data_IF_846099177541
#
_entry.id   IF_846099177541
#
_cell.length_a   1.000
_cell.length_b   1.000
_cell.length_c   1.000
_cell.angle_alpha   90.00
_cell.angle_beta   90.00
_cell.angle_gamma   90.00
#
_symmetry.space_group_name_H-M   'P 1'
#
loop_
_entity.id
_entity.type
_entity.pdbx_description
1 polymer ?
#
# COMPACT_ATOMS: atom_id res chain seq x y z
N UNK A 1 18.82 -34.23 -14.45
CA UNK A 1 17.22 -33.60 -13.63
C UNK A 1 17.12 -34.61 -12.33
N UNK A 2 16.95 -33.62 -11.46
CA UNK A 2 16.97 -34.55 -10.11
C UNK A 2 15.24 -34.65 -9.94
N UNK A 3 14.47 -35.70 -10.61
CA UNK A 3 13.05 -35.83 -10.20
C UNK A 3 12.87 -36.11 -8.87
N UNK A 4 12.04 -36.15 -7.91
CA UNK A 4 11.79 -36.92 -6.50
C UNK A 4 10.98 -37.45 -6.67
N UNK A 5 10.05 -37.72 -7.69
CA UNK A 5 8.56 -38.46 -8.06
C UNK A 5 9.04 -39.19 -9.39
N UNK A 6 8.71 -40.90 -9.40
CA UNK A 6 8.92 -41.55 -10.62
C UNK A 6 8.42 -42.87 -10.27
N UNK A 7 9.10 -44.00 -10.83
CA UNK A 7 8.63 -45.21 -9.97
C UNK A 7 7.34 -45.92 -11.00
N UNK A 8 6.22 -44.82 -11.37
CA UNK A 8 5.36 -45.68 -12.13
C UNK A 8 5.64 -44.88 -13.63
N UNK A 9 6.61 -44.15 -13.51
CA UNK A 9 6.30 -43.59 -15.43
C UNK A 9 7.55 -44.72 -15.95
N UNK A 10 7.40 -44.65 -17.23
CA UNK A 10 8.56 -45.38 -17.99
C UNK A 10 9.13 -44.78 -19.39
N UNK A 11 8.74 -43.52 -19.28
CA UNK A 11 9.52 -42.62 -19.87
C UNK A 11 9.92 -41.54 -19.29
N UNK A 12 10.82 -40.58 -19.86
CA UNK A 12 11.29 -39.51 -19.55
C UNK A 12 10.81 -38.45 -19.59
N UNK A 13 10.25 -37.28 -19.21
CA UNK A 13 9.58 -36.26 -18.95
C UNK A 13 10.38 -35.44 -20.48
N UNK A 14 9.56 -34.97 -21.22
CA UNK A 14 9.54 -34.07 -22.37
C UNK A 14 10.44 -32.48 -21.88
N UNK A 15 11.69 -32.03 -22.60
CA UNK A 15 11.85 -31.09 -21.94
C UNK A 15 10.97 -29.97 -21.82
N UNK A 16 10.52 -29.55 -22.85
CA UNK A 16 9.74 -28.39 -22.81
C UNK A 16 8.50 -28.66 -21.86
N UNK A 17 7.58 -29.54 -21.37
CA UNK A 17 6.85 -30.19 -20.62
C UNK A 17 7.40 -29.75 -18.99
N UNK A 18 8.86 -30.25 -19.02
CA UNK A 18 9.52 -29.63 -17.74
C UNK A 18 10.02 -28.10 -17.43
N UNK A 19 10.48 -27.70 -18.77
CA UNK A 19 9.95 -25.99 -18.24
C UNK A 19 9.04 -25.38 -18.59
N UNK A 20 7.83 -26.28 -18.85
CA UNK A 20 6.76 -25.21 -18.71
C UNK A 20 6.21 -25.53 -17.21
N UNK A 21 6.23 -26.63 -16.80
CA UNK A 21 5.69 -27.05 -15.28
C UNK A 21 6.50 -25.72 -13.94
N UNK A 22 7.97 -25.89 -14.61
CA UNK A 22 8.96 -25.48 -13.75
C UNK A 22 8.59 -23.87 -13.14
N UNK A 23 8.94 -23.60 -11.77
CA UNK A 23 8.53 -22.02 -11.08
C UNK A 23 9.50 -21.95 -10.29
N UNK A 24 10.69 -22.32 -10.61
CA UNK A 24 11.91 -22.13 -9.81
C UNK A 24 12.89 -20.49 -10.11
N UNK A 25 12.04 -20.27 -11.75
CA UNK A 25 12.57 -18.57 -11.78
C UNK A 25 11.57 -17.42 -10.91
N UNK A 26 10.81 -18.02 -10.11
CA UNK A 26 10.32 -16.91 -9.89
C UNK A 26 9.44 -17.31 -8.33
N UNK A 27 9.66 -18.65 -7.88
CA UNK A 27 8.81 -18.90 -6.61
C UNK A 27 10.51 -19.22 -5.43
N UNK A 28 12.17 -18.98 -6.10
CA UNK A 28 12.81 -18.80 -5.36
C UNK A 28 12.86 -17.25 -4.50
N UNK A 29 11.78 -16.47 -4.62
CA UNK A 29 11.81 -15.41 -4.05
C UNK A 29 11.34 -16.01 -2.57
N UNK A 30 10.48 -16.67 -1.93
CA UNK A 30 10.61 -17.25 -0.65
C UNK A 30 10.96 -18.55 -0.41
N UNK A 31 12.48 -18.69 -0.56
CA UNK A 31 13.45 -19.60 -0.41
C UNK A 31 13.61 -19.91 1.43
N UNK A 32 13.37 -18.59 1.90
CA UNK A 32 13.50 -18.18 3.34
C UNK A 32 12.52 -19.09 4.09
N UNK A 33 11.50 -18.32 3.68
CA UNK A 33 10.04 -19.17 3.98
C UNK A 33 10.10 -20.49 3.79
N UNK A 34 10.40 -21.42 3.06
CA UNK A 34 10.67 -23.03 2.61
C UNK A 34 11.16 -23.63 3.63
N UNK A 35 12.78 -22.49 4.04
CA UNK A 35 13.72 -23.10 4.93
C UNK A 35 13.01 -22.98 6.62
N UNK A 36 12.30 -21.69 6.98
CA UNK A 36 11.50 -21.70 8.04
C UNK A 36 10.70 -22.80 8.08
N UNK A 37 9.62 -23.14 7.23
CA UNK A 37 8.42 -24.04 7.76
C UNK A 37 9.09 -25.65 7.34
N UNK A 38 10.27 -25.37 6.66
CA UNK A 38 11.22 -26.84 7.07
C UNK A 38 11.55 -27.12 8.17
N UNK A 39 12.28 -26.16 8.42
CA UNK A 39 13.08 -26.42 9.93
C UNK A 39 11.77 -26.66 11.24
N UNK A 40 10.57 -26.10 11.15
CA UNK A 40 9.50 -26.07 12.35
C UNK A 40 8.65 -27.79 11.86
N UNK A 41 8.81 -27.67 10.91
CA UNK A 41 8.35 -29.29 10.24
C UNK A 41 9.17 -30.67 11.04
N UNK A 42 10.41 -30.23 11.11
CA UNK A 42 11.35 -31.67 11.39
C UNK A 42 11.69 -31.42 12.88
N UNK A 43 11.38 -30.05 13.50
CA UNK A 43 11.50 -29.73 14.67
C UNK A 43 9.91 -30.31 15.35
N UNK A 44 8.77 -30.17 14.83
CA UNK A 44 7.87 -31.16 15.04
C UNK A 44 7.86 -32.65 15.48
N UNK A 45 8.34 -32.97 14.12
CA UNK A 45 8.47 -34.23 14.00
C UNK A 45 9.47 -35.35 14.60
N UNK A 46 11.07 -34.14 15.39
CA UNK A 46 11.26 -34.80 16.46
C UNK A 46 10.35 -35.28 17.71
N UNK A 47 9.82 -33.71 18.15
CA UNK A 47 8.74 -33.86 19.50
C UNK A 47 7.87 -34.57 19.65
N UNK A 48 7.50 -35.81 18.08
CA UNK A 48 6.46 -36.58 17.90
C UNK A 48 6.96 -38.02 18.07
N UNK A 49 8.76 -38.05 17.96
CA UNK A 49 9.40 -39.47 17.69
C UNK A 49 9.31 -40.00 16.51
N UNK A 50 9.42 -39.55 15.56
CA UNK A 50 8.99 -39.67 14.61
C UNK A 50 10.43 -39.70 14.18
N UNK A 51 11.51 -38.52 14.20
CA UNK A 51 12.71 -38.29 14.20
C UNK A 51 13.29 -38.40 15.37
N UNK A 52 14.88 -38.64 15.47
CA UNK A 52 15.53 -38.79 16.83
C UNK A 52 16.07 -36.86 16.90
N UNK A 53 16.51 -37.01 17.51
CA UNK A 53 17.14 -35.14 18.05
C UNK A 53 17.70 -35.03 17.46
N UNK A 54 18.71 -35.93 17.63
CA UNK A 54 20.35 -35.95 16.37
C UNK A 54 20.04 -35.68 15.12
N UNK A 55 19.10 -36.08 14.19
CA UNK A 55 18.71 -36.00 12.68
C UNK A 55 17.87 -34.83 12.88
N UNK A 56 16.80 -34.03 13.65
CA UNK A 56 16.41 -33.10 13.80
C UNK A 56 17.85 -31.70 13.80
N UNK A 57 18.56 -32.16 14.60
CA UNK A 57 19.79 -31.21 15.28
C UNK A 57 20.38 -31.16 13.62
N UNK A 58 20.92 -31.89 12.83
CA UNK A 58 21.71 -32.19 11.99
C UNK A 58 20.50 -31.42 10.32
N UNK A 59 19.67 -31.69 10.59
CA UNK A 59 18.99 -31.58 9.49
C UNK A 59 18.38 -29.52 9.71
N UNK A 60 17.98 -29.59 10.50
CA UNK A 60 18.15 -27.91 10.93
C UNK A 60 19.05 -26.96 10.62
N UNK A 61 20.76 -27.59 11.21
CA UNK A 61 21.74 -27.28 11.17
C UNK A 61 21.89 -26.46 9.73
N UNK A 62 21.65 -27.90 8.52
CA UNK A 62 22.38 -27.90 7.36
C UNK A 62 20.90 -27.33 6.61
N UNK A 63 20.12 -26.87 6.78
CA UNK A 63 19.00 -25.98 6.39
C UNK A 63 19.33 -24.68 6.53
N UNK A 64 19.72 -23.94 7.58
CA UNK A 64 20.71 -22.94 8.14
C UNK A 64 21.56 -22.46 7.11
N UNK A 65 22.68 -23.32 7.11
CA UNK A 65 23.49 -23.56 6.38
C UNK A 65 23.62 -22.90 4.63
N UNK A 66 22.08 -24.13 4.40
CA UNK A 66 22.04 -23.66 2.81
C UNK A 66 21.46 -22.27 3.09
N UNK A 67 20.72 -21.55 3.93
CA UNK A 67 19.94 -20.16 3.62
C UNK A 67 20.90 -19.29 3.51
N UNK A 68 22.03 -19.23 4.81
CA UNK A 68 22.99 -18.34 4.71
C UNK A 68 24.32 -18.34 3.43
N UNK A 69 24.24 -20.02 2.63
CA UNK A 69 25.20 -19.46 1.49
C UNK A 69 24.55 -19.05 0.75
N UNK A 70 23.27 -18.98 0.73
CA UNK A 70 22.16 -18.80 -0.46
C UNK A 70 22.31 -16.85 -0.45
N UNK A 71 21.70 -16.68 1.01
CA UNK A 71 21.83 -15.28 1.25
C UNK A 71 23.40 -14.35 0.85
N UNK A 72 24.47 -15.42 0.84
CA UNK A 72 25.82 -14.69 0.89
C UNK A 72 26.30 -14.71 -0.57
N UNK A 73 25.25 -15.42 -1.38
CA UNK A 73 25.92 -15.19 -3.23
C UNK A 73 26.72 -16.81 -3.08
N UNK A 74 27.07 -17.69 -1.92
CA UNK A 74 27.74 -18.48 -2.16
C UNK A 74 27.55 -20.01 -2.79
N UNK A 75 26.32 -20.36 -2.19
CA UNK A 75 24.73 -20.95 -2.92
C UNK A 75 24.69 -20.40 -4.06
N UNK A 76 24.66 -20.66 -5.51
CA UNK A 76 23.52 -19.81 -6.78
C UNK A 76 21.70 -21.45 -6.54
N UNK A 77 21.07 -20.92 -6.69
CA UNK A 77 19.79 -21.09 -7.01
C UNK A 77 19.75 -21.13 -8.73
N UNK A 78 19.38 -22.48 -9.29
CA UNK A 78 19.60 -22.55 -10.83
C UNK A 78 18.14 -23.94 -11.26
N UNK A 79 18.08 -23.07 -12.47
CA UNK A 79 17.14 -23.32 -13.09
C UNK A 79 17.33 -25.17 -13.56
N UNK A 80 18.26 -26.02 -12.92
CA UNK A 80 18.23 -27.65 -13.16
C UNK A 80 17.21 -27.93 -11.69
N UNK A 81 16.27 -27.41 -11.25
CA UNK A 81 15.23 -28.25 -10.25
C UNK A 81 13.99 -27.15 -10.79
N UNK A 82 13.14 -28.11 -10.44
CA UNK A 82 11.52 -27.90 -10.90
C UNK A 82 11.48 -26.75 -10.11
N UNK A 83 11.20 -26.21 -8.65
CA UNK A 83 10.99 -25.68 -7.95
C UNK A 83 11.90 -25.19 -6.97
N UNK A 84 11.61 -24.29 -5.90
CA UNK A 84 12.56 -23.93 -4.75
C UNK A 84 12.74 -25.04 -3.76
N UNK A 85 11.22 -26.04 -3.25
CA UNK A 85 11.09 -26.88 -2.56
C UNK A 85 12.53 -27.92 -2.80
N UNK A 86 12.16 -28.31 -4.24
CA UNK A 86 13.40 -29.47 -4.82
C UNK A 86 14.31 -29.23 -4.82
N UNK A 87 15.18 -27.45 -4.90
CA UNK A 87 16.17 -26.88 -4.59
C UNK A 87 16.95 -27.76 -3.31
N UNK A 88 15.90 -26.65 -2.26
CA UNK A 88 16.40 -27.09 -0.93
C UNK A 88 16.69 -28.95 -0.43
N UNK A 89 15.37 -29.58 -0.68
CA UNK A 89 15.84 -30.54 0.13
C UNK A 89 17.11 -31.47 -1.05
N UNK A 90 16.89 -31.27 -2.78
CA UNK A 90 18.20 -32.05 -2.92
C UNK A 90 19.41 -31.55 -1.92
N UNK A 91 20.10 -30.19 -2.00
CA UNK A 91 21.12 -30.09 -1.10
C UNK A 91 21.23 -30.13 -0.01
N UNK A 92 20.09 -31.05 0.66
CA UNK A 92 19.77 -31.23 2.30
C UNK A 92 20.39 -32.83 1.68
N UNK A 93 19.82 -33.52 0.66
CA UNK A 93 19.92 -34.61 0.86
C UNK A 93 21.74 -35.10 0.59
N UNK A 94 21.90 -34.01 -0.18
CA UNK A 94 23.77 -34.50 -0.98
C UNK A 94 24.80 -34.25 0.03
N UNK A 95 24.09 -33.45 0.99
CA UNK A 95 25.29 -32.90 2.70
C UNK A 95 24.54 -34.01 3.83
N UNK A 96 23.60 -34.62 3.81
CA UNK A 96 23.02 -35.62 4.73
C UNK A 96 22.77 -36.79 4.38
N UNK A 97 22.70 -37.37 3.16
CA UNK A 97 22.51 -38.39 2.52
C UNK A 97 20.64 -39.11 3.36
N UNK A 98 20.91 -40.21 3.36
CA UNK A 98 19.12 -40.76 4.24
C UNK A 98 18.55 -39.82 5.21
N UNK A 99 19.19 -39.57 6.22
CA UNK A 99 18.57 -38.57 7.36
C UNK A 99 18.30 -37.58 6.70
N UNK A 100 18.63 -36.54 5.46
CA UNK A 100 18.17 -35.40 4.60
C UNK A 100 16.94 -35.99 3.99
N UNK A 101 16.61 -37.34 3.47
CA UNK A 101 15.13 -37.91 2.86
C UNK A 101 14.06 -37.62 4.00
N UNK A 102 14.42 -37.67 5.08
CA UNK A 102 13.68 -37.36 6.05
C UNK A 102 12.47 -36.17 6.36
N UNK A 103 12.99 -35.39 5.59
CA UNK A 103 12.24 -34.10 5.92
C UNK A 103 11.27 -33.87 5.17
N UNK A 104 11.02 -34.82 4.24
CA UNK A 104 9.46 -34.98 3.85
C UNK A 104 8.44 -35.86 4.21
N UNK A 105 8.88 -36.34 5.52
CA UNK A 105 7.61 -37.09 6.43
C UNK A 105 6.67 -36.61 6.83
N UNK A 106 5.47 -37.15 6.33
CA UNK A 106 4.19 -36.29 6.81
C UNK A 106 3.90 -35.18 6.08
N UNK A 107 4.38 -35.13 5.13
CA UNK A 107 3.84 -33.27 4.21
C UNK A 107 4.12 -33.74 2.95
N UNK A 108 3.10 -32.66 2.22
CA UNK A 108 3.08 -32.84 0.67
C UNK A 108 3.30 -31.61 0.21
N UNK A 109 3.81 -31.60 -1.15
CA UNK A 109 3.99 -30.04 -1.54
C UNK A 109 2.68 -28.66 -1.48
N UNK A 110 1.67 -29.34 -1.66
CA UNK A 110 0.66 -28.50 -1.40
C UNK A 110 0.21 -28.22 -0.22
N UNK A 111 0.73 -28.49 0.76
CA UNK A 111 0.48 -28.23 2.16
C UNK A 111 1.44 -27.07 2.56
N UNK A 112 3.01 -27.52 1.96
CA UNK A 112 4.36 -27.10 1.82
C UNK A 112 4.07 -25.31 1.30
N UNK A 113 3.79 -25.63 -0.35
CA UNK A 113 3.63 -24.20 -0.59
C UNK A 113 2.47 -23.73 -0.42
N UNK A 114 1.24 -23.81 0.50
CA UNK A 114 0.29 -23.45 1.06
C UNK A 114 1.02 -22.31 2.24
N UNK A 115 1.42 -23.06 2.87
CA UNK A 115 2.72 -22.15 4.41
C UNK A 115 3.34 -21.21 3.76
N UNK A 116 4.60 -21.48 1.97
CA UNK A 116 5.40 -21.03 1.84
C UNK A 116 4.51 -19.36 1.56
N UNK A 117 3.51 -19.36 0.27
CA UNK A 117 2.64 -18.18 0.32
C UNK A 117 1.60 -17.91 1.57
N UNK A 118 1.88 -18.01 2.65
CA UNK A 118 1.02 -17.35 3.83
C UNK A 118 2.42 -16.85 4.21
N UNK A 119 3.61 -17.67 4.78
CA UNK A 119 5.10 -16.62 5.08
C UNK A 119 5.35 -15.78 4.71
N UNK A 120 5.60 -15.85 3.13
CA UNK A 120 5.93 -14.72 2.43
C UNK A 120 4.51 -13.59 2.72
N UNK A 121 3.06 -14.18 2.03
CA UNK A 121 2.59 -12.50 2.34
C UNK A 121 2.25 -12.08 3.35
N UNK A 122 2.94 -12.86 4.51
CA UNK A 122 2.55 -12.24 6.35
C UNK A 122 3.95 -11.29 6.02
N UNK A 123 4.98 -11.73 5.82
CA UNK A 123 5.99 -10.84 6.01
C UNK A 123 5.69 -9.53 4.89
N UNK A 124 5.14 -9.44 3.50
CA UNK A 124 4.52 -8.57 2.83
C UNK A 124 3.67 -7.50 3.16
N UNK A 125 3.07 -8.34 4.14
CA UNK A 125 1.85 -7.53 4.73
C UNK A 125 2.39 -6.07 5.62
N UNK A 126 3.71 -6.54 6.62
CA UNK A 126 4.56 -6.25 7.67
C UNK A 126 4.86 -5.00 6.73
N UNK A 127 6.03 -5.34 6.30
CA UNK A 127 7.10 -4.73 5.17
C UNK A 127 5.99 -3.87 4.56
N UNK A 128 4.98 -3.74 4.28
CA UNK A 128 4.07 -2.79 3.30
C UNK A 128 3.35 -1.93 4.52
N UNK A 129 3.33 -2.03 4.97
CA UNK A 129 2.62 -1.38 6.63
C UNK A 129 3.43 -0.60 7.36
N UNK A 130 5.19 -0.95 7.58
CA UNK A 130 6.12 0.01 7.72
C UNK A 130 6.08 1.50 6.51
N UNK A 131 6.40 0.69 5.21
CA UNK A 131 6.52 1.29 4.44
C UNK A 131 5.05 2.89 4.49
N UNK A 132 4.03 2.15 4.43
CA UNK A 132 2.64 3.33 4.90
C UNK A 132 2.75 4.55 5.99
N UNK A 133 3.74 3.35 7.10
CA UNK A 133 3.96 4.33 8.32
C UNK A 133 5.10 5.38 7.79
N UNK A 134 5.69 4.97 7.76
CA UNK A 134 6.78 6.25 6.88
C UNK A 134 6.30 7.24 5.77
N UNK A 135 5.00 6.69 4.91
CA UNK A 135 4.37 7.71 4.25
C UNK A 135 4.03 8.38 5.03
N UNK A 136 3.05 8.40 5.89
CA UNK A 136 1.84 9.02 6.76
C UNK A 136 2.30 9.93 7.79
N UNK A 137 4.11 9.33 8.19
CA UNK A 137 4.88 10.32 8.86
C UNK A 137 5.24 11.27 8.14
N UNK A 138 5.40 11.09 6.62
CA UNK A 138 5.83 12.53 5.71
C UNK A 138 5.13 13.20 5.60
N UNK A 139 3.28 13.35 5.07
CA UNK A 139 2.69 13.50 5.24
C UNK A 139 2.35 14.37 6.15
N UNK A 140 2.12 13.84 7.62
CA UNK A 140 2.36 14.28 8.75
C UNK A 140 3.26 15.70 8.82
N UNK A 141 4.36 15.43 8.42
CA UNK A 141 5.04 16.65 8.90
C UNK A 141 5.06 17.35 7.76
N UNK A 142 4.58 17.71 6.37
CA UNK A 142 3.92 18.62 5.84
C UNK A 142 3.08 19.37 6.17
N UNK A 143 1.92 18.18 7.01
CA UNK A 143 0.38 19.52 7.44
C UNK A 143 1.00 19.96 8.82
N UNK A 144 2.14 19.96 9.18
CA UNK A 144 2.63 20.54 10.90
C UNK A 144 3.53 21.49 10.47
N UNK A 145 4.23 21.10 8.90
CA UNK A 145 4.74 22.82 8.26
C UNK A 145 3.88 23.90 7.98
N UNK A 146 2.62 23.41 7.36
CA UNK A 146 1.61 24.30 6.69
C UNK A 146 0.47 24.45 6.62
N UNK A 147 0.05 24.60 8.03
CA UNK A 147 -1.47 24.84 8.85
C UNK A 147 -1.92 26.03 8.74
N UNK A 148 -1.12 27.04 8.20
CA UNK A 148 -1.22 28.15 7.81
C UNK A 148 -0.99 28.86 6.38
N UNK A 149 -0.85 27.58 5.99
CA UNK A 149 -0.50 27.82 4.37
C UNK A 149 -1.82 28.01 3.05
N UNK A 150 -2.47 28.87 3.26
CA UNK A 150 -3.87 29.08 2.21
C UNK A 150 -3.61 28.63 1.04
N UNK A 151 -4.64 27.84 0.27
CA UNK A 151 -4.46 27.34 -0.92
C UNK A 151 -6.11 27.56 -1.64
N UNK A 152 -6.08 27.49 -2.98
CA UNK A 152 -7.74 26.98 -3.37
C UNK A 152 -8.37 25.25 -3.26
N UNK A 153 -9.20 25.43 -2.67
CA UNK A 153 -9.54 24.09 -2.73
C UNK A 153 -10.56 24.06 -4.18
N UNK A 154 -10.61 22.91 -4.88
CA UNK A 154 -11.35 22.16 -6.05
C UNK A 154 -12.01 21.49 -6.09
N UNK A 155 -13.32 21.82 -6.68
CA UNK A 155 -14.06 21.23 -7.15
C UNK A 155 -14.69 20.81 -8.59
N UNK A 156 -14.53 19.60 -9.32
CA UNK A 156 -14.58 19.56 -11.15
C UNK A 156 -13.33 20.18 -11.40
N UNK A 157 -11.96 20.20 -11.09
CA UNK A 157 -11.25 21.27 -11.29
C UNK A 157 -10.82 22.96 -11.47
N UNK A 158 -12.28 22.90 -10.54
CA UNK A 158 -12.25 24.41 -10.16
C UNK A 158 -12.34 25.54 -8.92
N UNK A 159 -12.34 26.35 -8.98
CA UNK A 159 -11.69 26.67 -7.44
C UNK A 159 -12.99 27.10 -6.96
N UNK A 160 -13.08 26.57 -5.78
CA UNK A 160 -14.39 26.04 -4.77
C UNK A 160 -14.24 27.21 -3.57
N UNK A 161 -13.51 26.81 -2.86
CA UNK A 161 -13.82 27.59 -1.51
C UNK A 161 -11.99 27.53 -0.93
N UNK A 162 -11.51 28.27 0.11
CA UNK A 162 -10.07 28.43 0.83
C UNK A 162 -10.32 27.17 1.62
N UNK A 163 -8.57 27.14 1.66
CA UNK A 163 -8.76 25.73 2.49
C UNK A 163 -6.82 25.87 3.29
N UNK A 164 -6.59 25.15 3.46
CA UNK A 164 -5.17 25.00 4.25
C UNK A 164 -4.58 23.95 3.56
N UNK A 165 -3.24 23.62 2.95
CA UNK A 165 -2.52 22.58 2.58
C UNK A 165 -2.35 21.90 3.56
N UNK A 166 -2.43 21.70 4.64
CA UNK A 166 -2.40 20.81 6.11
C UNK A 166 -3.88 20.29 5.74
N UNK A 167 -4.71 20.87 5.69
CA UNK A 167 -6.31 20.17 5.49
C UNK A 167 -6.46 19.97 4.57
N UNK A 168 -5.88 19.80 3.52
CA UNK A 168 -5.79 19.07 2.09
C UNK A 168 -4.95 18.12 1.92
N UNK A 169 -3.95 17.80 2.75
CA UNK A 169 -2.71 16.53 3.07
C UNK A 169 -3.42 15.89 4.06
N UNK A 170 -4.06 16.06 4.79
CA UNK A 170 -4.63 15.83 5.79
C UNK A 170 -5.82 14.76 4.93
N UNK A 171 -6.31 15.25 4.02
CA UNK A 171 -7.23 14.12 3.49
C UNK A 171 -6.86 12.98 2.63
N UNK A 172 -4.86 12.86 2.46
CA UNK A 172 -4.67 11.79 1.88
C UNK A 172 -3.87 11.04 3.47
N UNK A 173 -3.31 11.40 4.08
CA UNK A 173 -3.37 10.97 6.06
C UNK A 173 -4.37 10.15 5.67
N UNK A 174 -6.02 10.39 5.85
CA UNK A 174 -6.96 9.72 6.33
C UNK A 174 -7.18 8.37 5.18
N UNK A 175 -6.61 8.34 3.54
CA UNK A 175 -7.05 7.78 2.79
C UNK A 175 -5.65 6.60 3.24
N UNK A 176 -4.46 6.99 3.38
CA UNK A 176 -3.65 6.02 3.72
C UNK A 176 -3.33 4.85 4.91
N UNK A 177 -4.20 6.18 6.31
CA UNK A 177 -3.91 5.08 7.53
C UNK A 177 -5.48 4.21 7.37
N UNK A 178 -6.73 4.46 6.48
CA UNK A 178 -7.71 3.41 6.53
C UNK A 178 -6.46 2.12 5.22
N UNK A 179 -5.96 2.24 4.74
CA UNK A 179 -4.94 1.35 4.28
C UNK A 179 -4.60 0.20 4.91
N UNK A 180 -3.88 0.98 5.95
CA UNK A 180 -3.07 0.53 6.75
C UNK A 180 -3.93 -0.80 7.65
N UNK A 181 -5.13 -0.02 8.10
CA UNK A 181 -5.92 -1.05 8.85
C UNK A 181 -6.98 -2.47 7.63
N UNK A 182 -6.80 -1.72 6.45
CA UNK A 182 -6.81 -3.25 5.73
C UNK A 182 -5.66 -4.51 5.55
N UNK A 183 -4.44 -3.95 5.42
CA UNK A 183 -3.18 -4.73 6.14
C UNK A 183 -3.86 -5.43 7.39
N UNK A 184 -3.67 -4.82 8.05
CA UNK A 184 -4.07 -5.53 9.28
C UNK A 184 -5.24 -6.53 9.89
N UNK A 185 -6.29 -6.11 8.95
CA UNK A 185 -7.54 -6.92 8.68
C UNK A 185 -7.08 -8.39 8.30
N UNK A 186 -6.56 -8.54 6.80
CA UNK A 186 -5.89 -9.42 6.02
C UNK A 186 -5.17 -10.11 7.41
N UNK A 187 -4.06 -9.53 8.06
CA UNK A 187 -2.96 -10.31 9.07
C UNK A 187 -3.86 -11.37 9.68
N UNK A 188 -4.89 -10.63 10.53
CA UNK A 188 -5.71 -11.48 11.15
C UNK A 188 -6.28 -12.45 11.24
N UNK A 189 -6.75 -12.69 9.53
CA UNK A 189 -7.92 -13.74 8.81
C UNK A 189 -6.93 -14.65 8.26
N UNK A 190 -5.59 -14.62 7.95
CA UNK A 190 -4.73 -14.90 7.08
C UNK A 190 -3.72 -16.25 8.39
N UNK A 191 -3.50 -15.34 9.43
CA UNK A 191 -2.66 -15.89 10.26
C UNK A 191 -2.87 -17.15 10.73
N UNK A 192 -3.34 -18.58 9.96
CA UNK A 192 -3.79 -19.57 10.09
C UNK A 192 -2.48 -20.60 9.60
N UNK A 193 -2.13 -21.62 10.38
CA UNK A 193 -0.79 -22.53 9.83
C UNK A 193 -1.77 -23.85 8.72
N UNK A 194 -1.51 -23.81 7.25
CA UNK A 194 -1.64 -24.88 6.74
C UNK A 194 -1.41 -25.99 7.02
N UNK A 195 0.05 -26.11 7.31
CA UNK A 195 1.01 -27.42 7.42
C UNK A 195 0.41 -28.33 8.28
N UNK A 196 0.77 -29.89 7.88
CA UNK A 196 -0.17 -30.92 8.20
C UNK A 196 -1.27 -31.24 7.54
N UNK A 197 -1.54 -30.48 6.95
CA UNK A 197 -2.81 -30.69 6.02
C UNK A 197 -2.60 -31.77 4.69
N UNK A 198 -1.14 -32.27 4.57
CA UNK A 198 -1.05 -32.86 3.10
C UNK A 198 -1.39 -32.06 2.00
N UNK A 199 -1.73 -33.10 1.30
CA UNK A 199 -2.29 -33.34 -0.27
C UNK A 199 -3.61 -32.72 0.06
N UNK A 200 -4.58 -32.78 0.91
CA UNK A 200 -5.92 -32.21 0.84
C UNK A 200 -6.34 -33.00 2.47
N UNK A 201 -6.17 -34.00 3.16
CA UNK A 201 -6.67 -35.09 3.97
C UNK A 201 -5.90 -35.41 4.97
N UNK A 202 -5.20 -34.56 5.61
CA UNK A 202 -3.97 -34.67 6.29
C UNK A 202 -2.91 -35.85 5.73
N UNK A 203 -2.51 -36.75 7.15
CA UNK A 203 -1.54 -37.46 7.23
C UNK A 203 -1.97 -38.69 8.52
N UNK A 204 -1.63 -39.77 8.14
CA UNK A 204 -1.80 -40.80 9.34
C UNK A 204 -0.61 -40.78 10.56
N UNK A 205 0.73 -40.07 9.95
CA UNK A 205 1.02 -39.71 11.34
C UNK A 205 0.68 -38.80 12.20
N UNK A 206 1.23 -39.28 13.65
CA UNK A 206 0.40 -38.19 14.32
C UNK A 206 1.41 -36.66 15.03
N UNK A 207 0.99 -35.85 14.04
CA UNK A 207 1.83 -34.51 13.66
C UNK A 207 1.13 -33.66 15.11
N UNK A 208 1.77 -33.03 15.45
CA UNK A 208 2.00 -31.83 16.25
C UNK A 208 1.19 -30.50 15.35
N UNK A 209 0.23 -30.30 15.10
CA UNK A 209 -0.02 -29.19 14.12
C UNK A 209 -0.27 -27.74 15.03
N UNK A 210 -0.85 -27.86 16.56
CA UNK A 210 -0.73 -26.38 17.09
C UNK A 210 0.75 -26.23 17.49
N UNK A 211 1.72 -27.04 17.57
CA UNK A 211 2.85 -27.11 17.96
C UNK A 211 3.52 -26.26 16.85
N UNK A 212 3.39 -27.05 15.26
CA UNK A 212 3.88 -26.31 14.52
C UNK A 212 3.45 -24.81 13.86
N UNK A 213 2.32 -24.67 14.21
CA UNK A 213 1.67 -23.28 14.17
C UNK A 213 2.44 -22.06 15.38
N UNK A 214 2.74 -22.83 16.29
CA UNK A 214 3.35 -21.77 17.67
C UNK A 214 5.00 -21.37 17.53
N UNK A 215 5.36 -22.67 16.75
CA UNK A 215 6.78 -22.54 15.91
C UNK A 215 6.86 -21.10 14.92
N UNK A 216 5.91 -21.10 14.23
CA UNK A 216 5.62 -20.29 12.80
C UNK A 216 5.07 -19.05 13.45
N UNK A 217 4.67 -18.80 14.57
CA UNK A 217 3.85 -17.70 14.79
C UNK A 217 2.78 -17.30 14.18
N UNK A 218 1.71 -18.53 14.23
CA UNK A 218 0.20 -18.26 13.61
C UNK A 218 -0.55 -18.51 15.10
N UNK A 219 -1.02 -17.94 14.70
CA UNK A 219 -2.48 -18.22 15.79
C UNK A 219 -3.18 -19.50 16.09
N UNK A 220 -2.82 -20.64 15.08
CA UNK A 220 -3.22 -21.79 15.23
C UNK A 220 -3.34 -22.79 14.18
N UNK A 221 -3.48 -23.83 13.80
CA UNK A 221 -3.64 -24.57 12.73
C UNK A 221 -5.42 -24.20 11.74
N UNK A 222 -4.91 -24.56 10.31
CA UNK A 222 -5.93 -24.41 9.44
C UNK A 222 -7.25 -25.44 9.86
N UNK A 223 -8.66 -25.02 10.68
CA UNK A 223 -9.28 -25.83 10.65
C UNK A 223 -9.86 -27.56 9.68
N UNK A 224 -9.57 -26.83 8.81
CA UNK A 224 -9.98 -27.74 7.41
C UNK A 224 -8.31 -28.23 6.52
N UNK A 225 -8.49 -29.55 6.31
CA UNK A 225 -7.10 -29.81 5.67
C UNK A 225 -7.47 -29.78 4.15
N UNK A 226 -7.85 -30.05 3.41
CA UNK A 226 -8.62 -29.33 2.27
C UNK A 226 -8.86 -27.93 1.84
N UNK A 227 -9.30 -26.73 2.48
CA UNK A 227 -9.66 -25.72 2.63
C UNK A 227 -8.06 -25.27 2.79
N UNK A 228 -7.23 -25.58 3.58
CA UNK A 228 -5.66 -25.00 3.94
C UNK A 228 -4.42 -25.22 2.92
N UNK A 229 -4.82 -25.98 1.75
CA UNK A 229 -4.02 -26.42 0.95
C UNK A 229 -5.10 -25.61 -0.36
N UNK A 230 -6.51 -25.22 -0.44
CA UNK A 230 -6.70 -24.71 -1.42
C UNK A 230 -6.96 -22.74 -1.35
N UNK A 231 -6.93 -22.57 0.44
CA UNK A 231 -7.52 -20.78 0.47
C UNK A 231 -6.23 -20.29 -0.55
N UNK A 232 -7.03 -19.19 -1.49
CA UNK A 232 -5.75 -17.96 -1.69
C UNK A 232 -6.72 -16.81 -1.62
N UNK A 233 -7.70 -16.55 -1.03
CA UNK A 233 -8.63 -15.56 -0.47
C UNK A 233 -7.66 -14.40 0.15
N UNK A 234 -6.95 -14.63 1.40
CA UNK A 234 -5.69 -13.68 1.66
C UNK A 234 -4.75 -12.97 0.76
N UNK A 235 -4.15 -13.62 -0.50
CA UNK A 235 -3.62 -13.28 -1.37
C UNK A 235 -4.67 -12.09 -2.85
N UNK A 236 -6.01 -12.51 -2.20
CA UNK A 236 -6.59 -11.80 -3.26
C UNK A 236 -6.94 -10.82 -2.67
N UNK A 237 -7.29 -10.28 -1.29
CA UNK A 237 -7.48 -9.23 -0.05
C UNK A 237 -5.91 -8.60 -0.16
N UNK A 238 -5.12 -9.21 -0.13
CA UNK A 238 -3.49 -8.41 -0.16
C UNK A 238 -3.60 -7.38 -1.28
N UNK A 239 -3.84 -8.51 -2.78
CA UNK A 239 -3.54 -7.24 -4.08
C UNK A 239 -5.08 -6.93 -4.31
N UNK A 240 -6.10 -6.63 -3.57
CA UNK A 240 -7.10 -5.69 -3.39
C UNK A 240 -6.42 -4.49 -2.89
N UNK A 241 -6.25 -4.67 -1.32
CA UNK A 241 -5.32 -3.57 -0.97
C UNK A 241 -4.03 -2.93 -1.58
N UNK A 242 -3.47 -3.74 -2.14
CA UNK A 242 -2.75 -3.14 -2.67
C UNK A 242 -3.11 -1.84 -4.01
N UNK A 243 -4.39 -2.99 -4.49
CA UNK A 243 -4.32 -1.93 -6.08
C UNK A 243 -5.47 -0.71 -5.16
N UNK A 244 -5.81 -0.74 -4.43
CA UNK A 244 -6.21 0.51 -3.24
C UNK A 244 -5.52 1.31 -3.16
N UNK A 245 -4.11 1.18 -2.24
CA UNK A 245 -3.68 1.67 -1.95
C UNK A 245 -2.75 2.23 -3.60
N UNK A 246 -2.36 1.87 -4.49
CA UNK A 246 -2.16 2.40 -5.79
C UNK A 246 -3.10 3.32 -6.30
N UNK A 247 -4.40 3.28 -6.01
CA UNK A 247 -5.41 3.81 -6.17
C UNK A 247 -4.82 5.70 -5.32
N UNK A 248 -4.97 5.14 -4.44
CA UNK A 248 -4.87 6.71 -3.34
C UNK A 248 -3.12 7.20 -3.50
N UNK A 249 -2.49 6.52 -4.40
CA UNK A 249 -1.16 7.28 -5.04
C UNK A 249 -1.03 7.62 -6.13
N UNK A 250 -1.92 7.13 -6.94
CA UNK A 250 -2.34 7.52 -8.34
C UNK A 250 -3.01 8.81 -8.33
N UNK A 251 -3.85 9.11 -7.74
CA UNK A 251 -4.77 10.15 -7.01
C UNK A 251 -3.68 11.05 -6.14
N UNK A 252 -3.10 10.94 -5.54
CA UNK A 252 -1.83 12.05 -5.05
C UNK A 252 -1.00 12.67 -6.09
N UNK A 253 -0.56 11.71 -6.81
CA UNK A 253 0.95 11.74 -8.14
C UNK A 253 -0.32 12.53 -8.97
N UNK A 254 -1.42 12.25 -9.61
CA UNK A 254 -1.98 13.22 -10.27
C UNK A 254 -1.95 14.78 -9.60
N UNK A 255 -2.21 14.62 -8.51
CA UNK A 255 -3.01 16.12 -8.08
C UNK A 255 -1.17 17.19 -8.15
N UNK A 256 -0.14 16.11 -7.20
CA UNK A 256 1.31 16.76 -7.32
C UNK A 256 1.95 17.66 -8.92
N UNK A 257 1.72 16.23 -10.02
CA UNK A 257 1.89 16.67 -11.38
C UNK A 257 1.21 18.06 -11.46
N UNK A 258 -0.19 18.07 -11.51
CA UNK A 258 -1.13 19.27 -11.23
C UNK A 258 -0.20 20.65 -10.64
N UNK A 259 0.20 20.23 -9.61
CA UNK A 259 0.59 21.56 -8.82
C UNK A 259 2.19 22.34 -9.16
N UNK A 260 2.83 20.69 -9.60
CA UNK A 260 4.03 21.52 -10.23
C UNK A 260 4.31 21.61 -11.45
N UNK A 261 2.89 21.61 -12.11
CA UNK A 261 2.86 22.65 -13.80
C UNK A 261 3.06 23.87 -13.30
N UNK A 262 3.60 24.32 -14.64
CA UNK A 262 3.93 25.61 -15.03
C UNK A 262 2.76 26.84 -14.56
N UNK A 263 1.47 26.56 -14.57
CA UNK A 263 0.45 27.17 -14.54
C UNK A 263 -0.32 26.84 -13.07
N UNK A 264 0.18 25.93 -12.13
CA UNK A 264 -0.38 26.17 -10.78
C UNK A 264 0.80 26.93 -10.19
N UNK A 265 2.28 26.33 -10.31
CA UNK A 265 3.66 26.38 -9.45
C UNK A 265 3.23 26.08 -7.83
N UNK A 266 2.39 25.26 -7.17
CA UNK A 266 1.95 25.02 -5.88
C UNK A 266 3.09 24.29 -5.29
N UNK A 267 3.78 23.68 -6.03
CA UNK A 267 5.06 22.75 -5.61
C UNK A 267 6.07 22.37 -6.33
N UNK A 268 7.37 22.46 -5.66
CA UNK A 268 9.21 22.40 -6.99
C UNK A 268 8.99 20.83 -6.46
N UNK A 269 9.04 19.70 -7.06
CA UNK A 269 10.04 18.46 -6.69
C UNK A 269 11.11 18.61 -6.69
N UNK A 270 11.42 18.37 -5.96
CA UNK A 270 13.14 17.96 -5.88
C UNK A 270 13.79 17.69 -7.25
N UNK A 271 15.24 18.03 -7.62
CA UNK A 271 15.70 17.87 -8.55
C UNK A 271 16.65 15.96 -8.88
N UNK A 272 16.66 15.81 -7.65
CA UNK A 272 16.88 14.17 -7.24
C UNK A 272 15.81 13.12 -7.51
N UNK A 273 14.53 13.99 -7.59
CA UNK A 273 13.20 12.91 -8.15
C UNK A 273 12.25 13.75 -9.42
N UNK A 274 13.34 14.14 -10.24
CA UNK A 274 12.84 14.74 -11.35
C UNK A 274 13.95 14.60 -12.34
N UNK A 275 13.15 14.43 -13.81
CA UNK A 275 14.20 14.34 -15.04
C UNK A 275 13.97 15.95 -15.76
N UNK A 276 15.35 15.69 -16.75
CA UNK A 276 15.00 16.95 -17.36
C UNK A 276 14.82 16.92 -19.19
N UNK A 277 14.95 17.52 -20.16
CA UNK A 277 14.39 17.02 -21.33
C UNK A 277 16.38 17.13 -22.04
N UNK A 278 16.43 16.19 -23.04
CA UNK A 278 17.57 16.26 -23.61
C UNK A 278 17.94 17.50 -24.73
N UNK A 279 16.51 18.12 -25.05
CA UNK A 279 16.93 19.60 -25.99
C UNK A 279 15.91 20.19 -25.45
N UNK A 280 15.37 20.55 -24.32
CA UNK A 280 14.94 21.50 -23.56
C UNK A 280 15.13 21.94 -22.39
N UNK A 281 16.42 22.74 -21.79
CA UNK A 281 16.88 22.68 -20.55
C UNK A 281 16.61 23.49 -19.59
N UNK A 282 15.52 23.98 -20.12
CA UNK A 282 14.26 24.61 -18.82
C UNK A 282 13.68 23.83 -18.38
N UNK A 283 13.39 22.21 -19.09
CA UNK A 283 12.43 21.58 -18.53
C UNK A 283 12.68 20.64 -17.84
N UNK A 284 11.85 20.67 -16.36
CA UNK A 284 11.80 19.91 -15.32
C UNK A 284 10.54 18.75 -15.00
N UNK A 285 10.73 17.16 -15.57
CA UNK A 285 9.41 16.87 -15.80
C UNK A 285 9.07 15.78 -14.12
N UNK A 286 7.75 15.92 -13.84
CA UNK A 286 7.50 15.07 -12.73
C UNK A 286 7.00 13.39 -12.92
N UNK A 287 8.45 12.89 -13.18
CA UNK A 287 8.43 11.15 -13.80
C UNK A 287 7.83 10.31 -12.71
N UNK A 288 8.52 10.74 -11.55
CA UNK A 288 7.96 9.91 -10.63
C UNK A 288 6.61 9.79 -10.19
N UNK A 289 6.14 10.69 -10.11
CA UNK A 289 4.41 10.88 -10.07
C UNK A 289 3.79 10.32 -11.02
N UNK A 290 4.28 10.32 -12.60
CA UNK A 290 3.86 9.86 -13.63
C UNK A 290 3.69 8.22 -13.82
N UNK A 291 5.27 7.79 -13.23
CA UNK A 291 5.11 6.87 -13.41
C UNK A 291 4.83 5.46 -12.03
N UNK A 292 4.32 6.14 -11.19
CA UNK A 292 3.50 5.59 -9.96
C UNK A 292 1.76 5.93 -10.74
N UNK A 293 1.71 6.65 -11.09
CA UNK A 293 -0.07 6.75 -11.50
C UNK A 293 0.15 5.98 -12.78
N UNK A 294 1.41 5.55 -13.54
CA UNK A 294 1.05 4.32 -15.23
C UNK A 294 1.12 3.02 -14.25
N UNK A 295 2.01 3.03 -13.14
CA UNK A 295 2.17 1.34 -12.54
C UNK A 295 0.67 0.89 -12.05
N UNK A 296 -0.21 1.96 -11.39
CA UNK A 296 -1.51 1.44 -11.09
C UNK A 296 -2.31 0.12 -11.82
N UNK A 297 -2.19 0.39 -13.25
CA UNK A 297 -2.79 -0.62 -13.78
C UNK A 297 -1.80 -2.02 -14.24
N UNK A 298 -0.53 -1.95 -13.75
CA UNK A 298 -0.05 -3.24 -13.86
C UNK A 298 -0.66 -3.77 -12.30
N UNK A 299 -0.72 -3.32 -11.37
CA UNK A 299 -1.18 -4.07 -9.98
C UNK A 299 -2.83 -3.98 -9.69
N UNK A 300 -3.42 -3.51 -10.54
CA UNK A 300 -5.09 -3.73 -10.93
C UNK A 300 -5.22 -5.37 -12.12
N UNK A 301 -4.26 -5.28 -12.76
CA UNK A 301 -4.09 -6.15 -13.96
C UNK A 301 -3.97 -7.83 -12.76
N UNK A 302 -2.49 -7.64 -11.98
CA UNK A 302 -2.95 -8.72 -10.88
C UNK A 302 -3.71 -9.19 -9.83
N UNK A 303 -4.84 -8.61 -9.88
CA UNK A 303 -5.88 -8.63 -9.28
C UNK A 303 -6.75 -9.85 -10.07
N UNK A 304 -6.92 -8.87 -10.94
CA UNK A 304 -7.97 -9.68 -12.31
C UNK A 304 -7.38 -10.56 -12.22
N UNK A 305 -6.11 -10.73 -12.70
CA UNK A 305 -5.67 -12.11 -13.19
C UNK A 305 -5.53 -13.18 -12.26
N UNK A 306 -5.51 -12.88 -10.82
CA UNK A 306 -5.85 -13.91 -9.62
C UNK A 306 -7.24 -14.44 -9.77
N UNK A 307 -8.17 -13.49 -9.31
CA UNK A 307 -9.34 -13.59 -9.11
C UNK A 307 -10.18 -14.45 -10.46
N UNK A 308 -9.73 -14.51 -11.93
CA UNK A 308 -9.62 -15.08 -12.83
C UNK A 308 -8.81 -16.33 -12.88
N UNK A 309 -8.10 -16.89 -12.38
CA UNK A 309 -7.31 -18.17 -11.67
C UNK A 309 -7.94 -18.67 -11.04
N UNK A 310 -8.87 -18.00 -10.03
CA UNK A 310 -9.38 -18.76 -9.07
C UNK A 310 -10.66 -19.03 -8.79
N UNK A 311 -11.68 -18.72 -10.10
CA UNK A 311 -13.14 -18.48 -10.02
C UNK A 311 -13.70 -20.12 -10.62
N UNK A 312 -12.81 -20.62 -10.69
CA UNK A 312 -13.31 -22.16 -11.29
C UNK A 312 -13.08 -23.28 -11.18
N UNK A 313 -11.85 -23.43 -10.62
CA UNK A 313 -10.82 -24.61 -10.14
C UNK A 313 -11.73 -24.81 -8.86
N UNK A 314 -11.75 -26.50 -8.79
CA UNK A 314 -12.09 -26.81 -7.70
C UNK A 314 -11.06 -27.81 -6.76
N UNK A 315 -12.00 -27.75 -5.59
CA UNK A 315 -11.03 -28.39 -4.41
C UNK A 315 -10.18 -29.32 -4.81
N UNK A 316 -8.99 -29.27 -3.93
CA UNK A 316 -8.30 -28.81 -3.23
C UNK A 316 -7.12 -27.92 -4.03
N UNK A 317 -6.52 -28.49 -4.36
CA UNK A 317 -5.16 -28.06 -5.63
C UNK A 317 -5.15 -28.56 -6.93
N UNK A 318 -5.18 -27.31 -7.79
CA UNK A 318 -4.60 -27.51 -8.96
C UNK A 318 -3.41 -26.85 -9.68
N UNK A 319 -2.97 -27.16 -10.37
CA UNK A 319 -1.62 -26.36 -10.91
C UNK A 319 -1.57 -25.47 -11.58
N UNK A 320 -3.10 -24.74 -12.01
CA UNK A 320 -3.46 -23.46 -12.30
C UNK A 320 -2.99 -22.61 -11.01
N UNK A 321 -3.43 -22.90 -9.53
CA UNK A 321 -2.50 -22.11 -8.49
C UNK A 321 -1.12 -21.56 -8.68
N UNK A 322 -0.46 -22.21 -9.70
CA UNK A 322 1.03 -21.78 -9.63
C UNK A 322 0.65 -20.09 -10.27
N UNK A 323 0.21 -19.81 -10.42
CA UNK A 323 -0.18 -18.62 -11.50
C UNK A 323 -0.12 -17.72 -10.30
N UNK A 324 -0.50 -17.74 -9.01
CA UNK A 324 -0.49 -17.00 -7.89
C UNK A 324 0.68 -16.27 -7.75
N UNK A 325 1.54 -16.74 -7.92
CA UNK A 325 2.92 -16.48 -7.60
C UNK A 325 3.02 -14.78 -8.09
N UNK A 326 3.55 -15.10 -9.72
CA UNK A 326 3.88 -14.09 -10.43
C UNK A 326 3.11 -12.85 -9.83
N UNK A 327 1.92 -13.10 -9.96
CA UNK A 327 0.73 -11.89 -9.99
C UNK A 327 1.22 -11.38 -8.34
N UNK A 328 1.30 -11.98 -7.76
CA UNK A 328 1.45 -11.04 -6.21
C UNK A 328 2.69 -10.44 -5.83
N UNK A 329 4.04 -11.36 -6.16
CA UNK A 329 5.67 -10.78 -6.16
C UNK A 329 5.44 -9.96 -7.30
N UNK A 330 4.81 -9.88 -8.27
CA UNK A 330 5.08 -8.10 -9.29
C UNK A 330 4.39 -7.38 -8.81
N UNK A 331 2.89 -7.36 -8.32
CA UNK A 331 2.13 -6.55 -7.18
C UNK A 331 2.96 -5.73 -5.92
N UNK A 332 3.55 -6.37 -5.38
CA UNK A 332 4.10 -6.34 -4.83
C UNK A 332 5.45 -5.19 -4.61
N UNK A 333 6.53 -6.03 -5.04
CA UNK A 333 7.13 -5.18 -5.84
C UNK A 333 7.30 -3.85 -6.82
N UNK A 334 6.38 -3.82 -7.18
CA UNK A 334 5.61 -2.65 -7.81
C UNK A 334 5.06 -1.42 -6.79
N UNK A 335 4.30 -2.08 -5.27
CA UNK A 335 4.05 -1.07 -4.81
C UNK A 335 4.85 -0.97 -4.02
N UNK A 336 6.01 -1.71 -3.37
CA UNK A 336 7.00 -0.91 -2.46
C UNK A 336 8.04 -0.29 -3.75
N UNK A 337 8.02 -0.15 -4.25
CA UNK A 337 9.09 0.31 -5.38
C UNK A 337 8.22 2.03 -5.35
N UNK A 338 6.88 1.85 -5.28
CA UNK A 338 6.47 3.48 -5.70
C UNK A 338 6.08 3.93 -4.29
N UNK A 339 5.69 3.35 -3.03
CA UNK A 339 6.16 3.72 -1.51
C UNK A 339 7.91 4.54 -1.44
N UNK A 340 8.99 3.38 -1.79
CA UNK A 340 10.29 3.25 -1.75
C UNK A 340 10.51 5.14 -2.10
N UNK A 341 9.30 5.16 -3.25
CA UNK A 341 10.04 6.57 -4.33
C UNK A 341 9.27 7.75 -3.76
N UNK A 342 7.69 7.52 -3.86
CA UNK A 342 7.15 8.51 -3.19
C UNK A 342 7.29 9.62 -2.23
N UNK A 343 8.26 8.27 -1.03
CA UNK A 343 7.78 9.42 0.61
C UNK A 343 8.97 10.22 0.52
N UNK A 344 10.25 9.80 -0.05
CA UNK A 344 11.47 10.83 0.05
C UNK A 344 11.08 11.97 -1.41
N UNK A 345 10.58 11.48 -2.22
CA UNK A 345 10.01 12.69 -2.92
C UNK A 345 9.47 13.56 -2.63
N UNK A 346 8.40 13.39 -1.49
CA UNK A 346 7.27 14.25 -0.66
C UNK A 346 8.25 14.97 0.48
N UNK A 347 8.80 14.49 1.06
CA UNK A 347 9.58 14.74 1.70
C UNK A 347 10.96 15.71 1.58
N UNK A 348 11.43 15.88 0.19
CA UNK A 348 11.91 16.89 -0.33
C UNK A 348 11.42 17.88 -0.69
N UNK A 349 9.91 17.57 -1.51
CA UNK A 349 9.45 18.48 -1.94
C UNK A 349 9.04 19.70 -1.44
N UNK A 350 9.61 21.03 -2.15
CA UNK A 350 9.20 22.39 -1.54
C UNK A 350 7.72 22.97 -2.12
N UNK A 351 6.97 23.18 -0.86
CA UNK A 351 5.92 23.96 -1.06
C UNK A 351 5.99 25.29 -1.50
N UNK A 352 4.88 26.25 -1.88
CA UNK A 352 5.41 27.53 -2.69
C UNK A 352 4.38 28.35 -2.34
N UNK A 353 3.74 28.47 -1.02
CA UNK A 353 2.68 29.18 -0.31
C UNK A 353 2.08 30.39 -0.99
N UNK A 354 3.12 31.48 -1.15
CA UNK A 354 2.90 32.57 -2.21
C UNK A 354 2.28 32.81 -3.38
N UNK A 355 2.03 31.65 -4.46
CA UNK A 355 2.06 30.59 -5.43
C UNK A 355 0.36 30.34 -5.00
N UNK A 356 0.13 29.52 -4.09
CA UNK A 356 -0.95 29.28 -3.42
C UNK A 356 -1.96 30.58 -3.16
N UNK A 357 -1.34 31.34 -2.02
CA UNK A 357 -1.88 32.30 -1.59
C UNK A 357 -2.82 33.00 -2.97
N UNK A 358 -1.75 33.65 -3.82
CA UNK A 358 -2.38 34.47 -5.35
C UNK A 358 -3.21 33.29 -5.95
N UNK A 359 -3.18 32.22 -6.12
CA UNK A 359 -4.05 31.42 -6.88
C UNK A 359 -5.84 31.35 -5.94
N UNK A 360 -5.59 31.31 -4.55
CA UNK A 360 -6.72 31.51 -3.83
C UNK A 360 -7.54 33.15 -4.10
N UNK A 361 -6.34 33.81 -4.30
CA UNK A 361 -7.05 35.46 -4.07
C UNK A 361 -7.84 35.46 -5.57
N UNK A 362 -7.96 34.63 -6.66
CA UNK A 362 -8.31 34.98 -7.82
C UNK A 362 -10.00 33.54 -8.08
N UNK A 363 -10.92 34.72 -7.90
CA UNK A 363 -11.50 33.51 -8.56
C UNK A 363 -12.78 33.12 -7.56
N UNK A 364 -12.86 33.82 -6.80
CA UNK A 364 -14.08 34.49 -6.06
C UNK A 364 -14.40 33.10 -5.18
N UNK A 365 -13.51 32.51 -4.26
CA UNK A 365 -13.66 31.36 -3.61
C UNK A 365 -14.26 31.70 -2.22
N UNK A 366 -14.33 33.21 -1.74
CA UNK A 366 -14.62 33.81 -0.65
C UNK A 366 -16.16 34.53 -1.49
N UNK A 367 -16.98 33.91 -2.25
CA UNK A 367 -18.32 34.04 -1.99
C UNK A 367 -19.09 33.92 -1.85
N UNK A 368 -18.93 32.34 -0.87
CA UNK A 368 -20.23 31.92 -0.37
C UNK A 368 -20.04 32.69 0.99
N UNK A 369 -18.63 33.15 1.65
CA UNK A 369 -18.86 33.78 2.68
C UNK A 369 -19.37 35.45 2.76
N UNK A 370 -19.21 36.25 1.67
CA UNK A 370 -20.10 36.98 1.28
C UNK A 370 -21.04 36.68 1.49
N UNK A 371 -22.32 35.87 0.79
CA UNK A 371 -23.28 34.99 0.69
C UNK A 371 -23.68 34.91 2.64
N UNK A 372 -23.04 34.13 3.09
CA UNK A 372 -23.34 34.23 4.41
C UNK A 372 -23.61 35.26 5.64
N UNK A 373 -22.36 36.37 5.27
CA UNK A 373 -22.11 37.88 6.00
C UNK A 373 -23.77 38.05 6.17
N UNK A 374 -24.20 38.45 4.76
CA UNK A 374 -25.12 39.17 4.50
C UNK A 374 -26.34 37.97 4.88
N UNK A 375 -26.29 36.82 4.91
CA UNK A 375 -27.22 35.90 5.63
C UNK A 375 -27.18 36.08 7.37
N UNK A 376 -26.22 36.25 7.68
CA UNK A 376 -25.86 36.61 9.46
C UNK A 376 -26.68 38.05 9.65
N UNK A 377 -26.64 38.48 8.51
CA UNK A 377 -27.18 40.26 8.75
C UNK A 377 -28.96 40.36 8.75
N UNK A 378 -29.37 38.90 8.48
CA UNK A 378 -30.94 38.81 8.38
C UNK A 378 -31.24 38.91 7.02
N UNK A 379 -30.39 38.98 5.69
CA UNK A 379 -31.38 38.66 4.44
C UNK A 379 -31.47 37.11 4.26
N UNK A 380 -33.17 36.67 3.76
CA UNK A 380 -32.66 35.09 3.40
C UNK A 380 -31.09 34.26 2.34
N UNK A 381 -31.03 33.71 2.93
CA UNK A 381 -29.60 32.77 2.04
C UNK A 381 -29.88 33.12 0.66
N UNK A 382 -31.37 32.51 -0.04
CA UNK A 382 -31.51 32.77 -1.30
C UNK A 382 -31.34 33.46 -1.96
N UNK A 383 -31.45 35.02 -1.00
CA UNK A 383 -31.79 36.34 -1.59
C UNK A 383 -30.02 37.08 -1.63
N UNK A 384 -29.39 36.64 -0.76
CA UNK A 384 -27.74 37.14 -0.36
C UNK A 384 -27.34 36.23 -1.44
N UNK A 385 -27.62 34.84 -1.66
CA UNK A 385 -26.93 34.12 -2.97
C UNK A 385 -26.71 34.69 -4.01
N UNK A 386 -28.07 35.14 -4.68
CA UNK A 386 -28.22 35.83 -5.97
C UNK A 386 -27.27 36.97 -6.06
N UNK A 387 -27.91 37.95 -5.10
CA UNK A 387 -27.15 39.05 -4.71
C UNK A 387 -25.51 39.57 -4.62
N UNK A 388 -24.69 38.32 -4.25
CA UNK A 388 -23.18 37.97 -4.39
C UNK A 388 -23.06 37.44 -5.99
N UNK A 389 -23.96 36.75 -6.38
CA UNK A 389 -23.49 36.50 -8.01
C UNK A 389 -23.59 37.38 -8.53
N UNK A 390 -24.64 38.72 -8.45
CA UNK A 390 -24.88 39.63 -9.22
C UNK A 390 -23.58 40.07 -8.52
N UNK A 391 -22.98 40.34 -7.78
CA UNK A 391 -21.54 41.03 -7.69
C UNK A 391 -20.25 40.10 -7.98
N UNK A 392 -20.34 39.57 -8.20
CA UNK A 392 -19.21 38.25 -8.91
C UNK A 392 -19.15 38.69 -10.26
N UNK A 393 -19.99 38.54 -10.98
CA UNK A 393 -20.85 39.16 -12.37
C UNK A 393 -20.09 40.91 -12.78
N UNK A 394 -20.26 41.49 -12.12
CA UNK A 394 -19.89 42.89 -12.11
C UNK A 394 -18.19 42.43 -12.04
N UNK A 395 -17.59 42.41 -10.84
CA UNK A 395 -16.51 42.38 -10.51
C UNK A 395 -15.90 41.84 -11.97
N UNK A 396 -16.33 40.60 -12.11
CA UNK A 396 -15.48 39.73 -12.94
C UNK A 396 -15.28 40.99 -14.62
N UNK A 397 -16.38 41.49 -14.97
CA UNK A 397 -16.33 42.34 -16.00
C UNK A 397 -15.91 43.72 -15.42
N UNK A 398 -15.45 44.40 -14.92
CA UNK A 398 -14.39 45.02 -14.38
C UNK A 398 -13.05 45.03 -13.52
N UNK A 399 -12.79 43.56 -14.26
CA UNK A 399 -11.21 42.79 -13.68
C UNK A 399 -11.26 42.97 -12.11
N UNK A 400 -11.60 43.17 -11.13
CA UNK A 400 -11.82 43.58 -10.24
C UNK A 400 -12.23 41.80 -8.84
N UNK A 401 -11.53 41.80 -7.91
CA UNK A 401 -11.90 40.93 -6.70
C UNK A 401 -12.89 41.47 -5.83
N UNK A 402 -13.09 40.67 -5.03
CA UNK A 402 -14.07 41.50 -4.12
C UNK A 402 -14.10 42.24 -3.21
N UNK A 403 -12.59 41.76 -2.65
CA UNK A 403 -11.78 42.54 -2.03
C UNK A 403 -10.99 44.01 -2.57
N UNK A 404 -11.16 44.01 -3.91
CA UNK A 404 -11.32 45.68 -4.38
C UNK A 404 -12.17 46.44 -4.13
N UNK A 405 -13.59 45.82 -3.94
CA UNK A 405 -14.35 46.79 -3.83
C UNK A 405 -14.72 48.26 -2.59
N UNK A 406 -14.49 48.84 -2.67
CA UNK A 406 -15.10 49.61 -1.74
C UNK A 406 -15.78 49.83 -0.84
N UNK A 407 -16.46 50.01 -0.04
CA UNK A 407 -17.65 50.00 0.97
C UNK A 407 -18.77 50.60 0.51
N UNK A 408 -18.45 51.77 -0.18
CA UNK A 408 -20.16 52.27 -1.11
C UNK A 408 -20.28 51.94 -1.68
N UNK A 409 -19.18 50.58 -2.74
CA UNK A 409 -19.74 49.84 -3.83
C UNK A 409 -20.25 48.43 -3.41
N UNK A 410 -19.82 48.35 -2.64
CA UNK A 410 -20.79 46.81 -1.26
C UNK A 410 -22.10 47.66 -1.10
N UNK A 411 -22.19 48.70 -0.39
CA UNK A 411 -23.66 49.95 -0.04
C UNK A 411 -24.21 49.70 -1.23
N UNK A 412 -23.91 50.14 -2.31
CA UNK A 412 -24.43 50.29 -3.76
C UNK A 412 -25.71 48.78 -4.34
N UNK A 413 -25.20 47.47 -3.80
CA UNK A 413 -26.20 46.42 -3.55
C UNK A 413 -26.66 46.15 -2.46
N UNK A 414 -26.32 46.60 -1.56
CA UNK A 414 -26.80 45.99 -0.12
C UNK A 414 -27.05 47.42 1.24
N UNK A 415 -27.64 47.65 1.97
CA UNK A 415 -27.47 48.63 3.20
C UNK A 415 -26.78 47.70 4.26
N UNK A 416 -27.07 46.67 4.37
CA UNK A 416 -26.47 45.69 5.17
C UNK A 416 -24.90 45.34 5.32
N UNK A 417 -24.21 45.77 4.29
CA UNK A 417 -22.98 46.08 4.47
C UNK A 417 -22.54 46.96 5.21
N UNK A 418 -21.69 46.70 5.87
CA UNK A 418 -20.14 47.48 6.77
C UNK A 418 -19.07 47.00 6.70
N UNK A 419 -18.22 48.24 7.42
CA UNK A 419 -16.82 47.74 6.91
C UNK A 419 -15.68 46.72 7.32
N UNK A 420 -16.57 45.62 8.43
CA UNK A 420 -16.55 44.48 9.06
C UNK A 420 -16.64 43.20 7.65
N UNK A 421 -17.57 44.01 6.52
CA UNK A 421 -17.25 42.59 5.14
C UNK A 421 -16.02 42.34 4.64
N UNK A 422 -15.07 43.41 4.83
CA UNK A 422 -13.03 42.99 4.64
C UNK A 422 -12.69 41.78 5.47
N UNK A 423 -13.08 41.76 6.86
CA UNK A 423 -13.26 40.57 7.44
C UNK A 423 -13.65 39.46 6.97
N UNK A 424 -15.15 39.48 6.76
CA UNK A 424 -15.67 38.45 6.62
C UNK A 424 -15.27 37.14 5.36
N UNK A 425 -14.68 38.56 4.15
CA UNK A 425 -14.03 37.55 2.84
C UNK A 425 -12.81 37.78 3.09
N UNK A 426 -11.97 38.20 3.88
CA UNK A 426 -10.51 38.20 4.09
C UNK A 426 -10.24 36.02 3.98
N UNK A 427 -9.61 35.98 3.59
CA UNK A 427 -9.33 34.36 2.62
C UNK A 427 -8.93 33.66 4.12
N UNK A 428 -7.99 34.13 4.64
CA UNK A 428 -7.44 33.41 6.21
C UNK A 428 -9.09 33.19 7.61
N UNK A 429 -9.20 34.56 7.67
CA UNK A 429 -10.66 34.35 8.00
C UNK A 429 -11.84 33.30 7.43
N UNK A 430 -11.69 32.93 6.42
CA UNK A 430 -12.80 32.03 5.95
C UNK A 430 -11.98 30.85 5.98
N UNK A 431 -11.40 30.40 6.45
CA UNK A 431 -10.59 29.18 6.84
C UNK A 431 -11.07 29.24 8.22
N UNK A 432 -10.46 30.11 8.75
CA UNK A 432 -10.76 30.30 10.50
C UNK A 432 -12.48 30.05 11.09
N UNK A 433 -12.80 30.76 10.61
CA UNK A 433 -14.47 30.44 10.59
C UNK A 433 -14.74 29.18 9.97
N UNK A 434 -14.46 27.71 9.76
CA UNK A 434 -14.51 26.94 9.27
C UNK A 434 -14.42 26.04 10.05
N UNK A 435 -14.56 26.36 11.57
CA UNK A 435 -14.51 25.14 12.82
C UNK A 435 -15.47 24.25 12.94
N UNK A 436 -16.04 23.61 12.21
CA UNK A 436 -16.80 22.50 12.23
C UNK A 436 -15.62 21.05 12.21
N UNK A 437 -15.38 19.96 13.20
CA UNK A 437 -14.86 18.89 12.70
C UNK A 437 -14.77 18.54 11.38
N UNK A 438 -13.24 18.43 11.36
CA UNK A 438 -12.72 18.04 10.18
C UNK A 438 -13.01 18.98 9.03
N UNK A 439 -13.26 20.24 9.33
CA UNK A 439 -12.85 21.71 8.54
C UNK A 439 -11.63 22.76 8.71
N UNK A 440 -11.49 22.95 7.77
CA UNK A 440 -9.59 23.62 7.19
C UNK A 440 -9.41 24.85 8.53
N UNK A 441 -9.77 25.13 9.64
CA UNK A 441 -9.52 26.02 10.54
C UNK A 441 -8.34 25.52 11.22
N UNK A 442 -7.48 26.29 11.88
CA UNK A 442 -6.46 26.07 12.28
C UNK A 442 -7.00 24.79 13.23
N UNK A 443 -7.56 24.97 14.64
CA UNK A 443 -8.09 24.55 15.51
C UNK A 443 -8.54 22.93 14.82
N UNK A 444 -8.93 22.88 13.69
CA UNK A 444 -9.52 21.76 13.79
C UNK A 444 -8.36 20.81 13.19
N UNK A 445 -7.79 21.50 12.18
CA UNK A 445 -6.49 20.68 11.73
C UNK A 445 -5.58 20.60 12.61
N UNK A 446 -5.21 21.30 13.65
CA UNK A 446 -4.02 20.49 14.27
C UNK A 446 -4.78 19.50 15.40
N UNK A 447 -6.65 19.84 15.82
CA UNK A 447 -6.83 18.62 16.34
C UNK A 447 -6.65 17.38 15.49
N UNK A 448 -6.64 17.74 14.12
CA UNK A 448 -6.36 16.40 13.32
C UNK A 448 -4.98 15.66 13.66
N UNK A 449 -4.10 17.08 13.42
CA UNK A 449 -2.73 16.22 13.82
C UNK A 449 -2.24 15.67 14.97
N UNK A 450 -2.98 16.49 15.97
CA UNK A 450 -2.82 15.32 17.29
C UNK A 450 -3.52 14.24 17.56
N UNK A 451 -4.39 13.96 16.85
CA UNK A 451 -4.78 12.76 16.64
C UNK A 451 -4.23 11.38 15.54
N UNK A 452 -3.48 12.30 14.88
CA UNK A 452 -2.87 11.30 13.69
C UNK A 452 -1.61 11.38 14.50
N UNK A 453 -1.11 12.30 15.15
CA UNK A 453 0.49 11.35 16.16
C UNK A 453 -0.14 10.44 17.00
N UNK A 454 -1.17 10.56 17.57
CA UNK A 454 -1.63 9.23 18.63
C UNK A 454 -1.68 8.67 18.54
N UNK A 455 -1.99 8.09 17.17
CA UNK A 455 -2.47 7.01 16.81
C UNK A 455 -1.34 6.74 16.31
N UNK A 456 -0.01 7.11 15.36
CA UNK A 456 1.19 6.79 14.60
C UNK A 456 1.89 6.28 15.87
N UNK A 457 1.90 6.63 17.44
CA UNK A 457 2.61 6.28 18.47
C UNK A 457 1.78 5.26 19.12
N UNK A 458 0.41 5.06 18.98
CA UNK A 458 -0.30 3.31 19.33
C UNK A 458 0.19 2.18 18.69
N UNK A 459 0.53 2.79 17.06
CA UNK A 459 0.77 1.86 16.36
C UNK A 459 1.97 0.71 16.90
N UNK A 460 3.03 2.03 17.47
CA UNK A 460 4.49 1.85 17.20
C UNK A 460 4.55 0.72 19.17
N UNK A 461 3.74 1.21 19.64
CA UNK A 461 3.62 -0.05 20.97
C UNK A 461 2.58 -1.42 20.79
N UNK A 462 1.92 -1.59 19.97
CA UNK A 462 1.57 -2.74 19.46
C UNK A 462 2.41 -3.45 18.64
N UNK A 463 3.28 -2.78 18.07
CA UNK A 463 4.64 -3.55 17.14
C UNK A 463 5.71 -3.68 18.20
N UNK A 464 6.20 -3.22 19.46
CA UNK A 464 7.03 -3.55 19.91
C UNK A 464 6.77 -4.52 20.91
#
# INVERSE_FOLDING_TARGET
>A
MAQLWGGRFTKETDQLVYNFNASITFDQKFYKQDIEGSIAHVTMLAKQGILTEQERDDIVRTLKEIRDEVESGKLEITSEYEDIHSFVEANLIDRLGDTGKKLHTGRSRNDQVALDMRLYTRDELLHTDDLLKELLETILKIMEANTETIMPGFTHLQKAQPITLAHHMGAYFEMFKRDRLRLHDIYERMNYCPLGSGALAGTTYPLDREYTAELLGFYGPTLNSMDGVSDRDYLIEFLSACATIMMHLSRFSEEIIIWNSNEYQFVEIDDAYSTGSSIMPQKKNPDIAELVRGKTGRVYGALMSLLTTMKGIPLAYNKDMQEDKEAIFDAVDTLELCLKTVTPMLDTMKTLPANMRRAAAKGFINATDCADYLTKKGMPFRDAYKLTGCMVSDCIAKDKTLEELTLDEFKGYSALFENDIYDAIDLVKCCEGRTSYGGPSEASVNNQIALANAQLDAWEEKNA
#
